data_IF_864258606701
#
_entry.id   IF_864258606701
#
_cell.length_a   1.000
_cell.length_b   1.000
_cell.length_c   1.000
_cell.angle_alpha   90.00
_cell.angle_beta   90.00
_cell.angle_gamma   90.00
#
_symmetry.space_group_name_H-M   'P 1'
#
loop_
_entity.id
_entity.type
_entity.pdbx_description
1 polymer ?
#
# COMPACT_ATOMS: atom_id res chain seq x y z
N UNK A 1 2.94 -9.94 12.50
CA UNK A 1 2.45 -11.27 11.55
C UNK A 1 1.95 -11.79 10.69
N UNK A 2 2.14 -10.49 9.66
CA UNK A 2 1.89 -10.56 8.08
C UNK A 2 2.57 -11.52 7.62
N UNK A 3 4.09 -11.23 7.79
CA UNK A 3 4.94 -11.89 7.58
C UNK A 3 5.27 -13.51 7.37
N UNK A 4 4.02 -14.51 8.53
CA UNK A 4 3.93 -15.07 8.74
C UNK A 4 2.52 -15.83 8.04
N UNK A 5 1.79 -15.10 8.13
CA UNK A 5 0.79 -15.55 6.68
C UNK A 5 1.07 -15.59 5.33
N UNK A 6 2.34 -15.56 5.00
CA UNK A 6 3.37 -15.78 3.91
C UNK A 6 3.95 -16.91 3.75
N UNK A 7 3.87 -17.35 5.52
CA UNK A 7 4.97 -18.49 5.70
C UNK A 7 4.32 -19.98 4.99
N UNK A 8 2.57 -20.08 5.31
CA UNK A 8 2.07 -21.13 5.45
C UNK A 8 0.86 -21.38 4.10
N UNK A 9 1.02 -20.53 3.12
CA UNK A 9 0.60 -20.32 2.25
C UNK A 9 1.03 -21.49 1.28
N UNK A 10 0.41 -22.57 0.73
CA UNK A 10 1.02 -23.92 0.11
C UNK A 10 2.21 -23.33 -0.90
N UNK A 11 3.33 -23.80 -1.08
CA UNK A 11 4.04 -23.43 -1.58
C UNK A 11 3.51 -24.38 -3.39
N UNK A 12 3.72 -23.50 -4.28
CA UNK A 12 2.67 -24.22 -5.33
C UNK A 12 3.45 -25.08 -6.07
N UNK A 13 3.35 -26.29 -6.32
CA UNK A 13 3.73 -26.96 -6.87
C UNK A 13 4.55 -27.59 -7.95
N UNK A 14 4.43 -26.05 -9.03
CA UNK A 14 5.77 -26.12 -9.83
C UNK A 14 5.90 -24.43 -9.25
N UNK A 15 7.52 -24.16 -10.69
CA UNK A 15 8.51 -23.03 -10.52
C UNK A 15 6.92 -22.17 -11.38
N UNK A 16 6.24 -22.40 -12.17
CA UNK A 16 5.06 -21.51 -12.81
C UNK A 16 3.90 -21.09 -12.03
N UNK A 17 3.86 -21.35 -10.78
CA UNK A 17 2.65 -21.46 -9.94
C UNK A 17 2.96 -20.36 -8.87
N UNK A 18 4.29 -20.02 -8.36
CA UNK A 18 4.45 -18.51 -7.75
C UNK A 18 3.86 -17.62 -7.88
N UNK A 19 3.01 -17.32 -6.82
CA UNK A 19 2.06 -15.86 -7.60
C UNK A 19 3.25 -14.50 -7.57
N UNK A 20 3.55 -14.42 -8.80
CA UNK A 20 4.33 -13.12 -8.55
C UNK A 20 4.43 -12.24 -7.22
N UNK A 21 4.87 -11.83 -6.82
CA UNK A 21 4.82 -10.67 -5.82
C UNK A 21 3.96 -9.91 -5.89
N UNK A 22 3.06 -9.14 -6.86
CA UNK A 22 2.24 -8.52 -7.96
C UNK A 22 1.45 -9.65 -7.66
N UNK A 23 1.14 -10.58 -7.77
CA UNK A 23 -0.35 -11.36 -8.02
C UNK A 23 -0.64 -11.47 -6.74
N UNK A 24 -0.13 -12.18 -5.37
CA UNK A 24 -0.22 -11.84 -4.00
C UNK A 24 -0.24 -10.55 -3.44
N UNK A 25 0.27 -9.50 -3.93
CA UNK A 25 -0.28 -8.10 -3.31
C UNK A 25 -1.96 -7.68 -4.25
N UNK A 26 -2.23 -7.95 -5.59
CA UNK A 26 -3.31 -7.99 -5.80
C UNK A 26 -4.47 -9.13 -5.35
N UNK A 27 -4.18 -10.35 -5.15
CA UNK A 27 -5.07 -11.21 -3.75
C UNK A 27 -5.41 -10.21 -2.27
N UNK A 28 -4.70 -10.06 -2.21
CA UNK A 28 -4.26 -9.27 -0.50
C UNK A 28 -5.19 -8.35 -0.55
N UNK A 29 -4.74 -7.10 -1.39
CA UNK A 29 -5.23 -5.83 -1.28
C UNK A 29 -7.13 -6.18 -2.16
N UNK A 30 -7.65 -7.11 -3.16
CA UNK A 30 -8.80 -7.07 -3.10
C UNK A 30 -9.78 -7.51 -2.25
N UNK A 31 -8.80 -9.03 -1.48
CA UNK A 31 -9.51 -9.49 0.02
C UNK A 31 -9.31 -8.33 1.11
N UNK A 32 -9.73 -7.22 1.09
CA UNK A 32 -9.45 -6.06 2.10
C UNK A 32 -8.15 -6.07 2.91
N UNK A 33 -7.08 -6.27 2.13
CA UNK A 33 -5.76 -6.53 3.34
C UNK A 33 -5.54 -4.99 3.69
N UNK A 34 -5.60 -3.78 2.81
CA UNK A 34 -5.32 -2.67 3.46
C UNK A 34 -6.31 -1.68 4.01
N UNK A 35 -7.89 -2.35 4.28
CA UNK A 35 -8.99 -1.96 4.61
C UNK A 35 -8.32 -2.29 6.52
N UNK A 36 -8.19 -3.72 6.58
CA UNK A 36 -7.79 -4.55 8.20
C UNK A 36 -6.43 -3.65 8.33
N UNK A 37 -5.46 -3.52 8.13
CA UNK A 37 -4.59 -2.68 8.32
C UNK A 37 -5.02 -1.31 8.87
N UNK A 38 -5.40 -0.70 8.24
CA UNK A 38 -6.19 0.51 8.60
C UNK A 38 -7.05 0.88 9.67
N UNK A 39 -7.67 -0.44 9.93
CA UNK A 39 -8.66 -0.48 11.34
C UNK A 39 -7.76 -0.52 12.49
N UNK A 40 -6.78 -1.84 12.32
CA UNK A 40 -5.66 -1.13 12.98
C UNK A 40 -4.72 -0.53 13.24
N UNK A 41 -4.53 0.44 12.30
CA UNK A 41 -3.58 1.77 12.60
C UNK A 41 -4.75 2.36 12.76
N UNK A 42 -5.27 3.10 13.06
CA UNK A 42 -6.75 3.95 13.84
C UNK A 42 -6.87 3.67 15.51
N UNK A 43 -6.10 2.76 15.69
CA UNK A 43 -5.99 2.48 17.38
C UNK A 43 -4.57 2.78 17.61
N UNK A 44 -4.91 3.64 18.99
CA UNK A 44 -3.75 4.38 19.53
C UNK A 44 -3.15 3.76 21.02
N UNK A 45 -3.98 3.16 21.68
CA UNK A 45 -3.96 2.05 22.39
C UNK A 45 -1.83 1.53 22.42
N UNK A 46 -1.18 1.87 23.81
CA UNK A 46 0.11 0.93 23.65
C UNK A 46 0.09 -0.29 23.52
N UNK A 47 -1.07 -1.46 23.93
CA UNK A 47 -0.91 -2.85 23.91
C UNK A 47 -0.84 -3.26 22.79
N UNK A 48 -1.38 -1.86 21.45
CA UNK A 48 -1.40 -2.51 20.26
C UNK A 48 -0.44 -1.94 19.47
N UNK A 49 1.29 -1.02 19.91
CA UNK A 49 2.17 -1.33 19.34
C UNK A 49 2.92 -2.04 18.46
N UNK A 50 2.57 -2.72 18.73
CA UNK A 50 3.00 -4.28 18.13
C UNK A 50 2.49 -4.84 16.61
N UNK A 51 1.24 -4.40 17.08
CA UNK A 51 0.11 -4.62 15.80
C UNK A 51 0.14 -2.86 14.65
N UNK A 52 0.01 -2.20 15.28
CA UNK A 52 0.11 -1.09 14.37
C UNK A 52 1.66 -1.41 13.44
N UNK A 53 2.56 -1.47 13.93
CA UNK A 53 4.59 -1.42 13.35
C UNK A 53 3.95 -2.58 12.22
N UNK A 54 3.03 -4.07 12.59
CA UNK A 54 3.22 -4.69 12.15
C UNK A 54 1.84 -4.48 10.57
N UNK A 55 0.76 -3.54 10.95
CA UNK A 55 -0.35 -3.05 9.78
C UNK A 55 0.51 -2.05 9.06
N UNK A 56 2.17 -1.23 9.48
CA UNK A 56 2.20 -0.54 8.88
C UNK A 56 3.40 -0.98 7.83
N UNK A 57 3.73 -2.08 8.31
CA UNK A 57 5.19 -2.64 6.90
C UNK A 57 3.98 -3.46 6.13
N UNK A 58 2.83 -4.18 6.91
CA UNK A 58 2.09 -4.80 5.69
C UNK A 58 1.75 -3.79 4.74
N UNK A 59 0.95 -2.51 5.16
CA UNK A 59 0.60 -1.42 3.92
C UNK A 59 2.05 -1.37 3.13
N UNK A 60 3.03 -1.36 3.99
CA UNK A 60 4.25 -0.88 3.08
C UNK A 60 4.54 -2.31 1.93
N UNK A 61 4.81 -2.88 2.46
CA UNK A 61 4.46 -4.42 0.87
C UNK A 61 3.51 -3.90 0.38
N UNK A 62 2.08 -4.09 0.59
CA UNK A 62 1.19 -4.07 -0.47
C UNK A 62 0.94 -2.81 -1.70
N UNK A 63 1.57 -1.75 -0.91
CA UNK A 63 2.16 -0.71 -1.48
C UNK A 63 3.15 -0.88 -2.76
N UNK A 64 3.87 -1.51 -2.00
CA UNK A 64 5.69 -1.22 -2.59
C UNK A 64 5.37 -1.34 -4.42
N UNK A 65 5.60 -0.62 -5.06
CA UNK A 65 5.68 -0.97 -6.79
C UNK A 65 4.11 -0.77 -7.23
N UNK A 66 3.26 -0.85 -6.31
CA UNK A 66 1.49 -1.18 -6.84
C UNK A 66 1.02 0.03 -6.71
N UNK A 67 1.07 0.54 -8.15
CA UNK A 67 -0.10 1.88 -8.73
C UNK A 67 -1.23 1.98 -7.94
N UNK A 68 -1.94 1.00 -8.37
CA UNK A 68 -3.62 0.76 -8.12
C UNK A 68 -3.70 0.51 -6.21
N UNK A 69 -2.73 -0.28 -5.38
CA UNK A 69 -3.00 -0.35 -4.31
C UNK A 69 -2.52 1.39 -3.71
N UNK A 70 -1.60 2.04 -4.31
CA UNK A 70 -1.18 3.43 -3.53
C UNK A 70 -2.40 4.05 -4.00
N UNK A 71 -3.01 3.91 -5.35
CA UNK A 71 -4.46 4.83 -5.41
C UNK A 71 -5.30 4.39 -4.44
N UNK A 72 -5.86 3.66 -4.02
CA UNK A 72 -6.74 2.92 -3.34
C UNK A 72 -6.22 3.73 -1.69
N UNK A 73 -5.52 3.98 -1.08
CA UNK A 73 -4.90 4.23 0.30
C UNK A 73 -5.14 5.69 0.24
N UNK A 74 -4.62 6.50 -1.10
CA UNK A 74 -4.69 7.85 -1.01
C UNK A 74 -6.14 7.93 -1.27
N UNK A 75 -7.27 7.49 -2.27
CA UNK A 75 -8.83 7.76 -2.10
C UNK A 75 -9.30 7.47 -1.28
N UNK A 76 -9.13 6.57 -0.22
CA UNK A 76 -9.58 6.59 1.21
C UNK A 76 -9.76 7.32 2.35
N UNK A 77 -8.20 8.22 2.10
CA UNK A 77 -7.55 8.92 3.16
C UNK A 77 -7.10 8.42 4.39
N UNK A 78 -6.44 7.03 3.83
CA UNK A 78 -5.96 6.35 5.55
C UNK A 78 -4.10 6.71 5.13
N UNK A 79 -3.81 7.31 3.91
CA UNK A 79 -2.73 7.96 4.46
C UNK A 79 -2.26 8.61 5.88
N UNK A 80 -3.19 9.60 6.00
CA UNK A 80 -3.19 10.67 6.92
C UNK A 80 -2.52 9.62 8.33
N UNK A 81 -3.37 8.59 8.72
CA UNK A 81 -3.32 7.23 9.74
C UNK A 81 -1.15 6.96 9.77
N UNK A 82 -1.07 6.99 8.82
CA UNK A 82 0.49 6.71 8.30
C UNK A 82 1.61 7.73 8.82
N UNK A 83 0.79 9.27 8.31
CA UNK A 83 1.14 10.27 8.80
C UNK A 83 1.41 10.33 10.38
N UNK A 84 0.24 10.24 11.10
CA UNK A 84 -0.01 10.27 12.40
C UNK A 84 0.97 9.32 13.09
N UNK A 85 1.14 7.76 12.58
CA UNK A 85 1.92 6.97 13.04
C UNK A 85 3.46 7.68 12.96
N UNK A 86 4.06 9.02 12.29
CA UNK A 86 5.33 9.34 12.70
C UNK A 86 5.64 9.84 13.89
N UNK A 87 4.90 10.75 14.40
CA UNK A 87 4.88 11.28 15.31
C UNK A 87 4.68 10.15 16.95
N UNK A 88 4.75 9.01 16.71
CA UNK A 88 5.04 8.23 17.66
C UNK A 88 6.42 8.26 18.28
N UNK A 89 6.05 8.36 19.87
CA UNK A 89 7.29 8.16 20.84
C UNK A 89 8.13 6.74 20.59
N UNK A 90 7.84 5.79 20.15
CA UNK A 90 8.93 4.68 19.81
C UNK A 90 9.52 4.91 19.03
N UNK A 91 10.79 5.06 18.36
CA UNK A 91 11.53 5.07 17.24
C UNK A 91 11.22 3.85 16.39
N UNK A 92 11.51 2.29 16.78
CA UNK A 92 11.12 1.28 16.08
C UNK A 92 9.63 1.66 15.08
N UNK A 93 8.38 2.02 16.00
CA UNK A 93 7.25 1.98 15.59
C UNK A 93 7.22 3.40 14.27
N UNK A 94 7.65 4.13 14.74
CA UNK A 94 8.26 5.11 13.78
C UNK A 94 8.86 4.82 12.58
N UNK A 95 9.54 3.79 12.26
CA UNK A 95 10.88 3.05 11.31
C UNK A 95 9.58 2.51 10.28
N UNK A 96 8.52 2.10 10.61
CA UNK A 96 7.46 1.06 10.10
C UNK A 96 6.96 2.06 9.52
N UNK A 97 6.29 3.31 9.34
CA UNK A 97 5.12 4.29 9.07
C UNK A 97 6.37 5.38 8.41
N UNK A 98 7.52 5.20 8.37
CA UNK A 98 8.63 5.96 7.59
C UNK A 98 8.42 4.92 6.54
N UNK A 99 8.40 3.11 6.47
CA UNK A 99 8.50 2.57 5.19
C UNK A 99 7.13 2.71 4.17
N UNK A 100 6.60 2.94 5.36
CA UNK A 100 4.87 2.38 4.68
C UNK A 100 4.54 3.72 3.66
N UNK A 101 4.81 5.44 3.98
CA UNK A 101 4.92 6.31 3.17
C UNK A 101 5.62 6.29 2.22
N UNK A 102 7.30 6.07 2.49
CA UNK A 102 7.98 5.68 1.35
C UNK A 102 6.85 4.97 0.21
N UNK A 103 6.95 3.74 0.51
CA UNK A 103 6.09 2.85 -0.37
C UNK A 103 5.00 3.41 -1.08
N UNK A 104 4.19 4.46 -0.21
CA UNK A 104 3.42 5.57 -0.85
C UNK A 104 3.20 6.15 -1.90
N UNK A 105 4.72 7.16 -1.77
CA UNK A 105 4.75 8.08 -2.52
C UNK A 105 5.94 7.34 -3.47
N UNK A 106 6.46 6.14 -3.27
CA UNK A 106 7.57 5.79 -4.36
C UNK A 106 6.92 6.17 -5.96
N UNK A 107 5.67 5.68 -6.44
CA UNK A 107 5.25 5.99 -7.67
C UNK A 107 4.72 7.16 -8.10
N UNK A 108 4.65 8.21 -7.77
CA UNK A 108 4.74 9.53 -7.50
C UNK A 108 6.11 10.37 -7.65
N UNK A 109 7.19 9.26 -7.54
CA UNK A 109 8.68 10.10 -7.63
C UNK A 109 9.06 9.19 -8.73
N UNK A 110 8.21 8.81 -9.87
CA UNK A 110 8.98 7.92 -10.58
C UNK A 110 8.38 8.74 -11.92
N UNK A 111 9.64 9.09 -12.53
CA UNK A 111 9.11 9.94 -13.76
C UNK A 111 8.54 9.82 -14.93
N UNK A 112 8.55 8.32 -15.11
CA UNK A 112 7.99 7.58 -16.37
C UNK A 112 6.27 7.04 -16.06
N UNK A 113 5.63 6.97 -14.50
CA UNK A 113 4.35 7.04 -14.20
C UNK A 113 3.89 8.35 -14.38
N UNK A 114 4.64 9.84 -13.42
CA UNK A 114 4.32 10.82 -14.03
C UNK A 114 4.02 11.54 -15.07
N UNK A 115 5.21 11.10 -16.67
CA UNK A 115 4.48 11.36 -17.93
C UNK A 115 3.48 10.53 -18.27
N UNK A 116 2.92 9.26 -17.99
CA UNK A 116 1.87 8.56 -18.08
C UNK A 116 0.85 8.91 -17.96
N UNK A 117 0.56 9.51 -16.40
CA UNK A 117 -0.55 10.26 -15.91
C UNK A 117 -0.61 11.46 -16.60
N UNK A 118 0.58 12.31 -16.78
CA UNK A 118 0.07 13.47 -17.85
C UNK A 118 -0.69 13.08 -19.07
N UNK A 119 -0.21 12.26 -20.02
CA UNK A 119 -0.58 11.55 -20.81
C UNK A 119 -1.88 11.60 -21.17
N UNK A 120 -2.22 10.42 -20.07
CA UNK A 120 -3.81 9.91 -20.18
C UNK A 120 -4.93 10.96 -19.47
N UNK A 121 -4.54 12.19 -18.60
CA UNK A 121 -5.27 13.41 -18.91
C UNK A 121 -5.11 14.20 -19.89
N UNK A 122 -4.24 14.70 -20.93
CA UNK A 122 -4.48 15.08 -21.77
C UNK A 122 -5.18 14.67 -22.69
N UNK A 123 -5.36 13.57 -23.39
CA UNK A 123 -6.19 12.65 -23.89
C UNK A 123 -7.52 12.49 -23.41
N UNK A 124 -7.78 12.06 -22.03
CA UNK A 124 -9.36 12.23 -21.25
C UNK A 124 -9.26 13.88 -21.21
N UNK A 125 -8.61 14.94 -21.94
CA UNK A 125 -9.23 16.12 -21.44
C UNK A 125 -9.33 16.37 -23.46
N UNK A 126 -9.14 15.92 -24.03
CA UNK A 126 -9.07 15.93 -25.83
C UNK A 126 -10.67 15.26 -25.85
N UNK A 127 -10.84 13.96 -25.25
CA UNK A 127 -12.66 13.69 -25.91
C UNK A 127 -13.33 14.53 -25.00
N UNK A 128 -13.31 14.98 -24.01
CA UNK A 128 -14.19 15.93 -23.89
C UNK A 128 -14.57 16.74 -24.62
N UNK A 129 -13.63 17.72 -24.95
CA UNK A 129 -13.81 19.15 -26.18
C UNK A 129 -13.94 18.44 -27.46
N UNK A 130 -13.94 16.90 -27.56
CA UNK A 130 -14.97 15.94 -28.70
C UNK A 130 -15.94 15.67 -28.55
N UNK A 131 -16.33 15.48 -27.85
CA UNK A 131 -17.71 14.69 -27.36
C UNK A 131 -18.78 15.93 -27.98
N UNK A 132 -19.57 15.59 -28.64
CA UNK A 132 -20.88 16.20 -29.56
C UNK A 132 -21.85 17.29 -28.94
#
# INVERSE_FOLDING_TARGET
CIAILCRDYPLPESDDDVPTARGAQLVVVNEGGLQACAAVLSHRADPLAFLRRSAALAMAEMCRNFPEAQERVLASGWHTRLLEGLDDHRPEVRACFVCAVDSLLYSLLDPQYLYQCEKEMQESAMDVRNAP
#
